data_IF_240628875200
#
_entry.id   IF_240628875200
#
_cell.length_a   1.000
_cell.length_b   1.000
_cell.length_c   1.000
_cell.angle_alpha   90.00
_cell.angle_beta   90.00
_cell.angle_gamma   90.00
#
_symmetry.space_group_name_H-M   'P 1'
#
loop_
_entity.id
_entity.type
_entity.pdbx_description
1 polymer ?
#
# COMPACT_ATOMS: atom_id res chain seq x y z
N UNK A 1 -30.29 -26.12 5.74
CA UNK A 1 -29.49 -25.17 5.07
C UNK A 1 -28.20 -25.81 6.45
N UNK A 2 -26.52 -26.59 6.16
CA UNK A 2 -26.33 -26.97 6.74
C UNK A 2 -25.39 -25.28 7.03
N UNK A 3 -25.04 -25.00 8.17
CA UNK A 3 -23.87 -23.89 8.50
C UNK A 3 -22.61 -24.55 8.44
N UNK A 4 -21.54 -23.93 8.18
CA UNK A 4 -19.90 -23.88 7.86
C UNK A 4 -19.97 -24.84 9.56
N UNK A 5 -19.60 -26.37 9.57
CA UNK A 5 -19.96 -26.67 10.92
C UNK A 5 -18.48 -26.10 11.53
N UNK A 6 -18.86 -25.82 13.13
CA UNK A 6 -17.95 -25.29 13.52
C UNK A 6 -16.59 -26.26 14.19
N UNK A 7 -16.57 -27.76 13.02
CA UNK A 7 -15.41 -28.60 12.83
C UNK A 7 -14.56 -28.83 11.91
N UNK A 8 -14.60 -27.73 11.45
CA UNK A 8 -13.03 -27.65 10.66
C UNK A 8 -11.86 -27.75 11.67
N UNK A 9 -11.07 -28.78 11.98
CA UNK A 9 -10.21 -28.78 12.87
C UNK A 9 -10.44 -28.22 14.25
N UNK A 10 -12.02 -28.14 15.24
CA UNK A 10 -12.31 -27.81 16.33
C UNK A 10 -11.83 -26.35 16.34
N UNK A 11 -11.56 -25.75 15.93
CA UNK A 11 -11.52 -23.96 15.82
C UNK A 11 -12.89 -23.67 15.79
N UNK A 12 -13.35 -22.99 16.23
CA UNK A 12 -14.76 -22.33 17.12
C UNK A 12 -14.64 -20.98 16.52
N UNK A 13 -15.77 -20.33 15.22
CA UNK A 13 -15.75 -18.48 15.32
C UNK A 13 -16.40 -18.35 16.70
N UNK A 14 -15.74 -16.66 16.93
CA UNK A 14 -16.13 -16.35 17.82
C UNK A 14 -16.47 -14.92 17.84
N UNK A 15 -17.17 -14.24 18.41
CA UNK A 15 -17.66 -12.62 18.79
C UNK A 15 -17.43 -12.40 17.32
N UNK A 16 -16.63 -11.11 17.00
CA UNK A 16 -16.83 -10.52 15.51
C UNK A 16 -16.86 -11.33 14.00
N UNK A 17 -15.86 -12.78 14.73
CA UNK A 17 -16.43 -13.76 13.36
C UNK A 17 -17.26 -14.36 13.13
N UNK A 18 -18.41 -14.76 14.07
CA UNK A 18 -19.77 -14.96 13.50
C UNK A 18 -20.94 -14.12 13.36
N UNK A 19 -20.24 -12.82 13.50
CA UNK A 19 -20.99 -11.28 12.85
C UNK A 19 -20.62 -10.72 11.79
N UNK A 20 -19.10 -11.44 11.17
CA UNK A 20 -19.28 -11.26 10.04
C UNK A 20 -19.50 -12.08 8.84
N UNK A 21 -19.76 -13.82 9.24
CA UNK A 21 -20.41 -14.71 8.92
C UNK A 21 -21.79 -14.04 8.68
N UNK A 22 -23.04 -13.90 8.98
CA UNK A 22 -23.59 -13.50 9.40
C UNK A 22 -24.02 -12.30 8.62
N UNK A 23 -23.66 -11.26 8.54
CA UNK A 23 -23.73 -10.00 7.97
C UNK A 23 -23.17 -10.24 6.47
N UNK A 24 -22.21 -11.23 6.16
CA UNK A 24 -22.04 -11.72 4.86
C UNK A 24 -23.45 -12.59 4.53
N UNK A 25 -24.02 -13.48 5.13
CA UNK A 25 -25.10 -14.02 4.84
C UNK A 25 -26.11 -13.37 4.55
N UNK A 26 -26.37 -12.06 4.69
CA UNK A 26 -27.68 -11.01 4.87
C UNK A 26 -27.19 -10.39 3.38
N UNK A 27 -26.17 -10.30 2.85
CA UNK A 27 -25.78 -9.39 1.97
C UNK A 27 -26.89 -9.49 0.83
N UNK A 28 -27.47 -8.83 0.07
CA UNK A 28 -28.12 -9.07 -1.70
C UNK A 28 -27.00 -8.53 -2.31
N UNK A 29 -27.11 -9.09 -3.39
CA UNK A 29 -26.28 -8.86 -4.88
C UNK A 29 -25.77 -7.67 -4.60
N UNK A 30 -24.57 -7.57 -4.91
CA UNK A 30 -23.75 -6.30 -5.69
C UNK A 30 -23.70 -5.58 -4.15
N UNK A 31 -23.71 -6.03 -3.23
CA UNK A 31 -23.12 -5.23 -2.03
C UNK A 31 -21.61 -5.32 -1.25
N UNK A 32 -21.08 -4.60 -0.50
CA UNK A 32 -20.06 -4.54 0.05
C UNK A 32 -19.79 -4.42 1.11
N UNK A 33 -19.36 -5.52 1.86
CA UNK A 33 -18.80 -5.98 3.36
C UNK A 33 -17.49 -5.23 3.72
N UNK A 34 -17.35 -4.29 4.53
CA UNK A 34 -15.92 -3.21 4.77
C UNK A 34 -15.95 -4.13 5.94
N UNK A 35 -14.61 -4.39 6.39
CA UNK A 35 -13.94 -5.00 7.41
C UNK A 35 -12.74 -4.24 8.32
N UNK A 36 -12.90 -3.38 8.89
CA UNK A 36 -11.75 -2.78 9.73
C UNK A 36 -11.44 -3.40 10.74
N UNK A 37 -9.94 -4.17 10.31
CA UNK A 37 -9.98 -4.97 11.58
C UNK A 37 -8.21 -4.39 12.19
N UNK A 38 -8.18 -4.75 13.52
CA UNK A 38 -7.05 -5.00 13.87
C UNK A 38 -5.95 -5.95 13.78
N UNK A 39 -4.74 -5.93 14.03
CA UNK A 39 -3.75 -6.92 13.51
C UNK A 39 -3.97 -8.20 14.27
N UNK A 40 -3.71 -9.40 12.91
CA UNK A 40 -4.00 -10.89 14.11
C UNK A 40 -4.81 -11.43 14.69
N UNK A 41 -6.68 -11.11 14.62
CA UNK A 41 -7.86 -10.74 14.74
C UNK A 41 -8.82 -12.23 14.35
N UNK A 42 -7.57 -13.35 13.23
CA UNK A 42 -8.15 -14.61 12.95
C UNK A 42 -9.11 -14.13 11.44
N UNK A 43 -9.15 -12.91 10.66
CA UNK A 43 -9.80 -12.40 9.42
C UNK A 43 -9.58 -13.15 8.52
N UNK A 44 -8.39 -13.91 7.96
CA UNK A 44 -8.19 -15.00 7.10
C UNK A 44 -8.77 -15.69 7.27
N UNK A 45 -8.54 -16.34 8.32
CA UNK A 45 -9.52 -17.71 8.79
C UNK A 45 -10.90 -17.54 8.55
N UNK A 46 -11.50 -16.64 8.87
CA UNK A 46 -12.62 -16.25 8.64
C UNK A 46 -12.96 -16.18 7.23
N UNK A 47 -11.90 -15.94 6.66
CA UNK A 47 -12.31 -15.39 5.05
C UNK A 47 -12.08 -16.86 4.13
N UNK A 48 -11.01 -18.18 4.67
CA UNK A 48 -11.30 -19.53 4.14
C UNK A 48 -12.96 -19.91 4.17
N UNK A 49 -13.28 -19.88 5.53
CA UNK A 49 -14.51 -20.38 6.42
C UNK A 49 -15.27 -20.28 4.98
N UNK A 50 -15.50 -18.70 4.77
CA UNK A 50 -16.68 -17.99 4.14
C UNK A 50 -16.47 -18.45 2.32
N UNK A 51 -15.30 -18.72 2.05
CA UNK A 51 -14.74 -19.01 0.58
C UNK A 51 -15.23 -20.78 0.50
N UNK A 52 -15.02 -21.41 1.25
CA UNK A 52 -15.21 -22.30 0.94
C UNK A 52 -16.62 -22.90 1.52
N UNK A 53 -17.48 -22.08 2.42
CA UNK A 53 -18.97 -22.30 2.46
C UNK A 53 -19.27 -22.16 0.79
N UNK A 54 -19.17 -21.03 0.37
CA UNK A 54 -19.53 -20.28 -0.83
C UNK A 54 -19.20 -21.69 -2.36
N UNK A 55 -17.87 -21.96 -1.85
CA UNK A 55 -17.71 -23.00 -3.52
C UNK A 55 -18.50 -23.99 -2.91
N UNK A 56 -18.30 -24.80 -1.40
CA UNK A 56 -19.45 -26.30 -1.80
C UNK A 56 -20.93 -25.88 -1.50
N UNK A 57 -21.48 -24.54 -1.67
CA UNK A 57 -22.95 -24.52 -1.73
C UNK A 57 -23.62 -24.11 -2.84
N UNK A 58 -22.55 -23.26 -3.62
CA UNK A 58 -23.01 -22.35 -4.90
C UNK A 58 -22.17 -23.16 -6.26
N UNK A 59 -22.87 -24.71 -6.85
CA UNK A 59 -22.04 -25.06 -7.59
C UNK A 59 -21.58 -24.50 -8.95
N UNK A 60 -20.64 -24.44 -9.47
CA UNK A 60 -19.84 -23.95 -10.45
C UNK A 60 -19.62 -22.30 -10.60
N UNK A 61 -19.68 -22.19 -8.95
CA UNK A 61 -19.50 -20.47 -8.26
C UNK A 61 -17.89 -20.06 -8.96
N UNK A 62 -17.67 -19.29 -9.37
CA UNK A 62 -16.45 -18.65 -9.17
C UNK A 62 -15.92 -17.66 -8.54
N UNK A 63 -15.04 -17.98 -7.45
CA UNK A 63 -14.90 -16.82 -6.48
C UNK A 63 -13.32 -16.45 -6.30
N UNK A 64 -12.67 -15.15 -5.87
CA UNK A 64 -11.38 -14.80 -6.00
C UNK A 64 -11.31 -13.97 -4.64
N UNK A 65 -9.71 -14.04 -4.42
CA UNK A 65 -9.32 -14.07 -3.01
C UNK A 65 -7.79 -12.86 -3.69
N UNK A 66 -7.59 -11.71 -3.35
CA UNK A 66 -7.37 -10.59 -3.74
C UNK A 66 -6.26 -10.21 -2.40
N UNK A 67 -4.96 -9.90 -2.77
CA UNK A 67 -4.20 -9.29 -1.68
C UNK A 67 -3.09 -8.78 -2.05
N UNK A 68 -1.97 -7.92 -1.12
CA UNK A 68 -0.73 -7.18 -1.82
C UNK A 68 -0.10 -8.14 -2.68
N UNK A 69 0.56 -9.02 -2.40
CA UNK A 69 2.20 -9.74 -2.69
C UNK A 69 1.48 -10.87 -3.24
N UNK A 70 2.27 -11.89 -3.88
CA UNK A 70 2.32 -13.27 -4.53
C UNK A 70 2.68 -13.85 -3.45
N UNK A 71 3.92 -13.96 -2.85
CA UNK A 71 3.93 -14.77 -1.00
C UNK A 71 2.35 -15.02 -0.31
N UNK A 72 1.99 -13.39 -0.40
CA UNK A 72 0.76 -13.14 0.36
C UNK A 72 -0.71 -14.29 0.04
N UNK A 73 -0.28 -14.20 -1.55
CA UNK A 73 -1.45 -15.10 -2.12
C UNK A 73 -0.92 -16.41 -1.80
N UNK A 74 0.20 -16.87 -1.83
CA UNK A 74 0.55 -17.96 -2.22
C UNK A 74 0.21 -18.69 -0.58
N UNK A 75 0.75 -17.99 0.42
CA UNK A 75 0.71 -18.38 2.16
C UNK A 75 -1.16 -18.60 2.11
N UNK A 76 -1.76 -17.65 1.91
CA UNK A 76 -3.48 -18.22 1.94
C UNK A 76 -3.76 -19.40 1.29
N UNK A 77 -3.58 -19.33 -0.04
CA UNK A 77 -3.69 -20.86 -0.91
C UNK A 77 -3.40 -21.88 0.39
N UNK A 78 -2.01 -22.26 0.24
CA UNK A 78 -1.55 -23.13 0.48
C UNK A 78 -2.25 -23.44 2.85
N UNK A 79 -2.65 -22.53 3.17
CA UNK A 79 -3.08 -22.14 4.27
C UNK A 79 -4.62 -22.83 4.12
N UNK A 80 -5.39 -22.29 3.20
CA UNK A 80 -6.55 -23.00 2.81
C UNK A 80 -6.77 -24.42 2.08
N UNK A 81 -5.56 -24.45 1.65
CA UNK A 81 -5.21 -25.97 1.23
C UNK A 81 -5.31 -27.14 2.14
N UNK A 82 -4.52 -26.56 3.39
CA UNK A 82 -4.28 -27.65 4.42
C UNK A 82 -5.57 -27.75 5.14
N UNK A 83 -6.43 -27.14 5.28
CA UNK A 83 -7.84 -26.80 5.59
C UNK A 83 -8.78 -27.86 4.67
N UNK A 84 -8.47 -27.99 3.41
CA UNK A 84 -9.24 -28.66 2.78
C UNK A 84 -8.79 -29.96 2.62
N UNK A 85 -7.33 -30.65 3.26
CA UNK A 85 -6.50 -31.65 3.36
C UNK A 85 -7.40 -33.18 3.39
N UNK A 86 -8.03 -33.06 3.85
CA UNK A 86 -8.91 -34.29 4.69
C UNK A 86 -10.21 -34.48 3.24
N UNK A 87 -10.32 -33.83 2.50
CA UNK A 87 -11.02 -33.67 1.67
C UNK A 87 -10.58 -34.05 0.11
N UNK A 88 -11.21 -35.00 -0.22
CA UNK A 88 -11.14 -35.46 -1.83
C UNK A 88 -12.00 -35.07 -2.88
N UNK A 89 -12.95 -33.99 -2.25
CA UNK A 89 -13.54 -32.82 -2.73
C UNK A 89 -12.67 -32.02 -3.28
N UNK A 90 -11.54 -31.44 -3.11
CA UNK A 90 -11.09 -30.33 -3.56
C UNK A 90 -9.63 -31.05 -4.69
N UNK A 91 -9.30 -30.08 -5.60
CA UNK A 91 -8.16 -30.13 -6.18
C UNK A 91 -7.10 -29.06 -6.02
N UNK A 92 -6.10 -28.71 -5.85
CA UNK A 92 -5.01 -27.32 -5.61
C UNK A 92 -3.84 -27.99 -6.80
N UNK A 93 -3.91 -26.37 -7.10
CA UNK A 93 -3.22 -25.75 -8.37
C UNK A 93 -2.25 -25.33 -7.83
N UNK A 94 -1.32 -25.31 -7.76
CA UNK A 94 0.12 -24.58 -7.17
C UNK A 94 0.86 -23.75 -7.75
N UNK A 95 0.72 -24.21 -9.07
CA UNK A 95 1.23 -23.20 -10.37
C UNK A 95 0.14 -22.24 -10.67
N UNK A 96 -0.96 -22.39 -10.47
CA UNK A 96 -2.05 -21.59 -11.11
C UNK A 96 -3.01 -20.52 -9.61
N UNK A 97 -2.49 -21.06 -8.32
CA UNK A 97 -2.98 -20.83 -7.38
C UNK A 97 -4.37 -20.80 -7.33
N UNK A 98 -5.05 -22.17 -7.84
CA UNK A 98 -6.55 -22.04 -7.91
C UNK A 98 -6.77 -23.46 -7.21
N UNK A 99 -8.02 -23.78 -6.82
CA UNK A 99 -8.69 -24.74 -5.85
C UNK A 99 -9.76 -24.72 -6.86
N UNK A 100 -9.78 -26.57 -7.53
CA UNK A 100 -11.57 -26.68 -7.94
C UNK A 100 -12.17 -27.63 -7.13
N UNK A 101 -13.30 -27.50 -6.65
CA UNK A 101 -14.09 -28.17 -6.18
C UNK A 101 -15.00 -29.57 -6.92
N UNK A 102 -15.15 -30.62 -6.72
CA UNK A 102 -15.85 -31.45 -7.02
C UNK A 102 -17.67 -31.11 -7.91
N UNK A 103 -18.01 -30.01 -7.32
CA UNK A 103 -19.28 -29.42 -7.93
C UNK A 103 -18.64 -28.61 -8.97
N UNK A 104 -17.80 -27.97 -9.44
CA UNK A 104 -17.34 -27.61 -10.40
C UNK A 104 -16.89 -25.62 -10.08
N UNK A 105 -17.25 -25.72 -8.46
CA UNK A 105 -16.45 -24.24 -8.07
C UNK A 105 -15.43 -23.82 -8.18
N UNK A 106 -14.61 -23.11 -8.36
CA UNK A 106 -13.42 -22.40 -8.63
C UNK A 106 -13.17 -21.40 -7.26
N UNK A 107 -11.97 -21.39 -6.86
CA UNK A 107 -11.86 -19.96 -6.44
C UNK A 107 -10.40 -19.70 -6.66
N UNK A 108 -9.75 -18.91 -7.20
CA UNK A 108 -8.27 -18.20 -7.68
C UNK A 108 -7.88 -17.39 -6.37
N UNK A 109 -7.01 -17.04 -6.22
CA UNK A 109 -5.93 -16.29 -5.46
C UNK A 109 -4.67 -15.76 -6.44
N UNK A 110 -4.93 -14.40 -5.97
CA UNK A 110 -4.29 -13.40 -6.58
C UNK A 110 -3.49 -12.00 -6.10
N UNK A 111 -2.48 -11.57 -6.67
CA UNK A 111 -2.15 -10.58 -5.69
C UNK A 111 -2.17 -9.12 -6.67
N UNK A 112 -1.80 -7.94 -6.36
CA UNK A 112 -1.98 -6.93 -7.14
C UNK A 112 -0.89 -6.75 -8.49
N UNK A 113 0.12 -7.90 -7.85
CA UNK A 113 1.34 -7.98 -8.64
C UNK A 113 1.18 -8.73 -9.99
N UNK A 114 0.09 -9.26 -9.60
CA UNK A 114 -0.52 -10.73 -10.80
C UNK A 114 -0.93 -10.22 -12.17
N UNK A 115 -0.96 -10.94 -13.29
CA UNK A 115 -2.16 -10.50 -14.51
C UNK A 115 -3.61 -10.46 -13.87
N UNK A 116 -4.40 -9.54 -13.17
CA UNK A 116 -5.31 -9.72 -13.27
C UNK A 116 -6.70 -10.22 -14.09
N UNK A 117 -6.60 -9.12 -14.85
CA UNK A 117 -7.05 -9.79 -16.31
C UNK A 117 -7.74 -11.20 -17.06
N UNK A 118 -8.78 -10.96 -17.54
CA UNK A 118 -9.61 -11.96 -17.70
C UNK A 118 -10.49 -12.70 -16.38
N UNK A 119 -10.50 -12.71 -15.56
CA UNK A 119 -11.19 -13.56 -14.37
C UNK A 119 -12.15 -12.49 -14.21
N UNK A 120 -13.20 -13.17 -13.83
CA UNK A 120 -14.76 -12.99 -13.42
C UNK A 120 -15.39 -13.76 -11.90
N UNK A 121 -15.76 -13.20 -11.18
CA UNK A 121 -16.58 -13.84 -10.24
C UNK A 121 -18.14 -14.06 -11.05
N UNK A 122 -18.50 -15.64 -10.78
CA UNK A 122 -19.26 -16.06 -11.81
C UNK A 122 -20.76 -16.66 -10.35
N UNK A 123 -21.41 -17.47 -11.05
CA UNK A 123 -22.74 -18.04 -10.52
C UNK A 123 -22.89 -17.51 -9.02
N UNK A 124 -22.88 -16.44 -8.61
CA UNK A 124 -22.60 -16.24 -6.75
C UNK A 124 -21.52 -16.08 -6.60
N UNK A 125 -20.38 -16.54 -6.97
CA UNK A 125 -19.12 -16.25 -6.41
C UNK A 125 -18.68 -14.96 -6.13
N UNK A 126 -17.79 -14.95 -4.80
CA UNK A 126 -17.37 -13.36 -4.51
C UNK A 126 -16.41 -12.71 -4.79
N UNK A 127 -15.88 -11.80 -4.59
CA UNK A 127 -14.70 -11.25 -4.00
C UNK A 127 -14.13 -11.03 -3.02
N UNK A 128 -12.79 -11.26 -2.48
CA UNK A 128 -12.05 -11.14 -1.04
C UNK A 128 -11.12 -9.90 -1.31
N UNK A 129 -11.21 -8.88 -1.10
CA UNK A 129 -9.56 -8.20 -0.98
C UNK A 129 -9.17 -7.95 0.44
N UNK A 130 -8.23 -8.73 0.97
CA UNK A 130 -7.21 -8.34 2.09
C UNK A 130 -6.57 -7.73 1.67
N UNK A 131 -6.07 -7.07 2.88
CA UNK A 131 -4.92 -6.02 3.30
C UNK A 131 -5.16 -4.64 1.93
N UNK A 132 -6.21 -4.58 2.36
CA UNK A 132 -7.01 -3.21 1.19
C UNK A 132 -6.51 -1.91 1.39
N UNK A 133 -5.99 -1.77 2.37
CA UNK A 133 -5.23 -0.40 2.74
C UNK A 133 -4.04 0.09 1.71
N UNK A 134 -3.28 -1.53 2.17
CA UNK A 134 -1.66 -1.20 0.96
C UNK A 134 -2.16 -1.56 -0.83
N UNK A 135 -2.69 -1.98 -1.07
CA UNK A 135 -3.04 -1.47 -2.31
C UNK A 135 -3.01 -0.40 -3.03
N UNK A 136 -2.54 -0.04 -4.28
CA UNK A 136 -2.56 1.11 -5.44
C UNK A 136 -3.90 1.21 -5.65
N UNK A 137 -4.51 2.91 -5.89
CA UNK A 137 -5.91 2.67 -6.25
C UNK A 137 -6.01 2.41 -8.08
N UNK A 138 -5.02 2.42 -8.36
CA UNK A 138 -5.02 1.88 -9.94
C UNK A 138 -5.29 0.26 -9.83
N UNK A 139 -5.12 -0.70 -9.22
CA UNK A 139 -5.72 -1.85 -9.13
C UNK A 139 -7.09 -2.11 -8.82
N UNK A 140 -7.81 -0.73 -8.35
CA UNK A 140 -8.99 -1.44 -8.29
C UNK A 140 -9.74 -0.75 -9.64
N UNK A 141 -9.59 -0.02 -10.86
CA UNK A 141 -9.39 -0.13 -11.73
C UNK A 141 -10.15 -1.47 -12.65
N UNK A 142 -8.65 -2.36 -12.34
CA UNK A 142 -8.65 -3.42 -12.69
C UNK A 142 -9.57 -4.86 -12.02
N UNK A 143 -10.20 -4.56 -11.10
CA UNK A 143 -10.28 -5.47 -10.02
C UNK A 143 -12.27 -5.35 -9.90
N UNK A 144 -12.48 -4.08 -9.98
CA UNK A 144 -14.14 -3.88 -9.91
C UNK A 144 -14.71 -4.29 -10.94
N UNK A 145 -14.19 -4.56 -12.40
CA UNK A 145 -15.13 -5.12 -13.33
C UNK A 145 -15.37 -6.87 -12.94
N UNK A 146 -15.01 -7.17 -12.04
CA UNK A 146 -14.95 -8.66 -11.56
C UNK A 146 -16.03 -9.18 -11.08
N UNK A 147 -16.81 -8.05 -10.53
CA UNK A 147 -18.02 -8.43 -9.96
C UNK A 147 -18.94 -7.56 -10.77
N UNK A 148 -19.16 -6.82 -11.88
CA UNK A 148 -19.63 -6.25 -12.35
C UNK A 148 -20.80 -7.05 -12.88
N UNK A 149 -20.41 -7.52 -13.84
CA UNK A 149 -21.72 -8.39 -14.50
C UNK A 149 -22.55 -9.65 -13.56
N UNK A 150 -21.79 -10.13 -12.78
CA UNK A 150 -22.03 -11.63 -11.86
C UNK A 150 -23.08 -10.44 -10.89
N UNK A 151 -22.94 -9.18 -10.48
CA UNK A 151 -23.49 -8.75 -9.05
C UNK A 151 -22.55 -9.30 -7.95
N UNK A 152 -21.12 -9.83 -8.21
CA UNK A 152 -21.41 -10.51 -6.61
C UNK A 152 -20.61 -9.40 -5.68
N UNK A 153 -20.88 -10.02 -4.53
CA UNK A 153 -20.88 -9.68 -3.44
C UNK A 153 -18.72 -9.18 -2.85
N UNK A 154 -18.64 -8.00 -2.31
CA UNK A 154 -17.42 -8.01 -2.40
C UNK A 154 -17.09 -7.84 -0.74
N UNK A 155 -16.10 -8.76 -0.02
CA UNK A 155 -15.04 -8.10 1.37
C UNK A 155 -14.36 -7.54 0.86
N UNK A 156 -14.00 -6.30 1.79
CA UNK A 156 -12.84 -5.54 1.49
C UNK A 156 -12.63 -5.37 2.68
N UNK A 157 -11.24 -5.73 3.60
CA UNK A 157 -10.32 -5.93 4.73
C UNK A 157 -9.24 -5.61 4.88
N UNK A 158 -8.88 -4.67 5.69
CA UNK A 158 -7.47 -4.36 6.11
C UNK A 158 -7.04 -4.11 7.64
N UNK A 159 -6.34 -3.88 8.35
CA UNK A 159 -5.83 -2.79 9.36
C UNK A 159 -6.01 -1.48 8.76
N UNK A 160 -6.24 -0.34 9.29
CA UNK A 160 -6.64 0.93 8.48
C UNK A 160 -5.12 1.23 8.67
N UNK A 161 -5.25 2.07 7.71
CA UNK A 161 -3.80 2.89 7.70
C UNK A 161 -3.68 3.90 7.52
N UNK A 162 -3.95 5.21 6.35
CA UNK A 162 -3.88 6.45 6.33
C UNK A 162 -5.46 6.96 6.40
N UNK A 163 -5.85 8.24 6.77
CA UNK A 163 -6.93 8.83 5.84
C UNK A 163 -7.09 8.72 4.34
N UNK A 164 -6.28 8.18 3.90
CA UNK A 164 -5.84 8.08 2.27
C UNK A 164 -6.31 7.35 1.64
N UNK A 165 -6.52 7.17 0.76
CA UNK A 165 -6.81 6.17 -0.83
C UNK A 165 -8.08 4.97 -0.85
N UNK A 166 -8.40 4.17 -1.23
CA UNK A 166 -9.71 3.29 -1.80
C UNK A 166 -9.86 3.06 -0.63
N UNK A 167 -8.89 2.26 0.24
CA UNK A 167 -9.66 1.91 1.77
C UNK A 167 -10.44 2.68 2.73
N UNK A 168 -9.48 3.78 2.76
CA UNK A 168 -10.79 4.91 3.79
C UNK A 168 -11.65 5.25 2.84
N UNK A 169 -11.66 5.62 1.97
CA UNK A 169 -13.19 5.81 1.02
C UNK A 169 -14.47 4.68 1.19
N UNK A 170 -13.89 3.56 0.81
CA UNK A 170 -14.89 2.52 1.28
C UNK A 170 -15.18 2.74 2.87
N UNK A 171 -14.54 2.74 3.74
CA UNK A 171 -14.62 3.14 5.37
C UNK A 171 -16.04 3.85 5.33
N UNK A 172 -15.36 5.35 4.86
CA UNK A 172 -16.23 5.74 5.05
C UNK A 172 -18.20 6.15 4.17
N UNK A 173 -17.70 5.38 3.03
CA UNK A 173 -19.10 5.36 2.98
C UNK A 173 -19.48 3.96 3.14
N UNK A 174 -19.36 2.53 4.22
CA UNK A 174 -20.05 2.07 4.96
C UNK A 174 -20.11 2.65 6.28
N UNK A 175 -19.17 3.34 6.96
CA UNK A 175 -19.57 4.44 8.05
C UNK A 175 -20.75 5.38 8.05
N UNK A 176 -20.91 6.10 6.81
CA UNK A 176 -22.05 6.79 6.82
C UNK A 176 -23.19 6.22 6.31
N UNK A 177 -23.16 4.83 5.86
CA UNK A 177 -24.73 4.09 5.97
C UNK A 177 -24.93 4.43 4.06
N UNK A 178 -23.94 4.75 3.29
CA UNK A 178 -24.10 4.47 1.82
C UNK A 178 -24.79 2.94 1.72
N UNK A 179 -25.89 3.08 0.66
CA UNK A 179 -26.85 1.78 0.19
C UNK A 179 -25.50 1.06 -0.55
N UNK A 180 -25.95 -0.42 -0.25
CA UNK A 180 -25.06 -1.29 -0.37
C UNK A 180 -23.87 -1.78 0.16
N UNK A 181 -23.12 -0.94 1.03
CA UNK A 181 -22.11 -0.97 1.79
C UNK A 181 -22.63 -1.29 3.33
N UNK A 182 -21.87 -2.09 4.23
CA UNK A 182 -21.78 -2.76 4.88
C UNK A 182 -20.58 -2.15 6.26
N UNK A 183 -20.88 -2.11 7.60
CA UNK A 183 -19.20 -1.94 8.43
C UNK A 183 -19.29 -3.14 9.41
N UNK A 184 -18.02 -4.28 9.39
CA UNK A 184 -17.93 -4.95 10.46
C UNK A 184 -16.44 -3.88 11.05
N UNK A 185 -16.31 -2.98 12.17
CA UNK A 185 -14.98 -2.54 13.04
C UNK A 185 -14.72 -3.44 14.31
N UNK A 186 -13.54 -4.14 14.07
CA UNK A 186 -13.03 -5.24 15.21
C UNK A 186 -13.02 -4.51 16.27
N UNK A 187 -12.74 -3.40 16.68
CA UNK A 187 -12.68 -2.43 17.83
C UNK A 187 -14.04 -2.43 18.56
N UNK A 188 -15.19 -2.52 17.79
CA UNK A 188 -17.05 -2.84 18.56
C UNK A 188 -16.94 -4.24 19.76
N UNK A 189 -15.96 -4.97 19.51
CA UNK A 189 -15.57 -6.51 20.07
C UNK A 189 -14.70 -7.21 21.01
N UNK A 190 -14.99 -7.70 21.53
CA UNK A 190 -14.05 -7.95 22.51
C UNK A 190 -12.57 -8.87 21.86
N UNK A 191 -11.63 -8.65 21.67
CA UNK A 191 -10.37 -8.97 21.34
C UNK A 191 -9.52 -9.50 22.30
N UNK A 192 -9.83 -9.79 23.67
CA UNK A 192 -8.98 -10.43 24.18
C UNK A 192 -8.91 -11.87 24.08
N UNK A 193 -9.54 -12.64 23.28
CA UNK A 193 -9.40 -14.30 23.09
C UNK A 193 -7.44 -14.20 22.03
N UNK A 194 -7.97 -13.32 21.45
CA UNK A 194 -6.43 -13.11 19.99
C UNK A 194 -5.46 -12.11 20.52
N UNK A 195 -5.49 -11.31 21.55
CA UNK A 195 -4.57 -10.70 21.96
C UNK A 195 -4.72 -10.49 23.64
N UNK A 196 -4.22 -10.92 24.51
CA UNK A 196 -4.46 -10.68 25.96
C UNK A 196 -3.74 -9.28 26.37
N UNK A 197 -4.07 -8.68 27.24
CA UNK A 197 -4.07 -7.53 27.82
C UNK A 197 -2.48 -7.08 28.28
N UNK A 198 -2.06 -8.66 28.68
CA UNK A 198 -0.60 -8.28 29.11
C UNK A 198 0.62 -8.32 27.56
N UNK A 199 0.25 -9.20 26.74
CA UNK A 199 0.67 -8.87 25.59
C UNK A 199 0.34 -7.73 25.12
N UNK A 200 -1.10 -7.10 24.86
CA UNK A 200 -0.96 -5.99 24.46
C UNK A 200 -0.02 -4.53 25.20
N UNK A 201 -0.18 -4.38 26.57
CA UNK A 201 0.75 -3.72 27.33
C UNK A 201 2.22 -3.88 26.59
N UNK A 202 2.66 -5.31 26.65
CA UNK A 202 4.04 -5.60 26.17
C UNK A 202 3.90 -4.95 24.66
N UNK A 203 3.15 -4.79 23.63
CA UNK A 203 3.37 -4.27 22.47
C UNK A 203 3.44 -3.08 22.13
N UNK A 204 2.34 -2.34 23.31
CA UNK A 204 2.53 -0.81 23.76
C UNK A 204 4.00 -0.03 24.07
N UNK A 205 4.63 -1.52 24.68
CA UNK A 205 6.08 -0.93 25.11
C UNK A 205 6.77 -1.37 23.86
N UNK A 206 7.27 -2.01 22.92
CA UNK A 206 7.69 -2.28 21.75
C UNK A 206 7.11 -1.67 20.99
N UNK A 207 5.99 -1.28 20.12
CA UNK A 207 5.87 -0.34 18.99
C UNK A 207 6.29 1.35 19.30
N UNK A 208 6.14 1.18 18.14
CA UNK A 208 5.93 3.15 18.13
C UNK A 208 4.14 3.64 18.44
N UNK A 209 3.95 4.44 18.99
CA UNK A 209 2.67 4.98 19.44
C UNK A 209 2.07 4.83 18.22
N UNK A 210 1.90 5.30 17.20
CA UNK A 210 1.73 4.89 15.74
C UNK A 210 1.20 3.88 15.00
N UNK A 211 2.52 2.69 15.24
CA UNK A 211 2.25 1.34 14.88
C UNK A 211 0.97 0.66 16.17
N UNK A 212 1.26 1.18 17.15
CA UNK A 212 0.19 0.47 18.01
C UNK A 212 -1.19 1.17 17.95
N UNK A 213 -1.57 2.19 17.72
CA UNK A 213 -2.49 2.82 17.23
C UNK A 213 -3.21 2.30 15.61
N UNK A 214 -2.53 1.71 14.57
CA UNK A 214 -2.92 1.30 13.10
C UNK A 214 -3.27 -0.17 13.97
N UNK A 215 -1.93 -0.87 14.31
CA UNK A 215 -2.16 -1.98 14.28
C UNK A 215 -2.53 -3.11 15.08
N UNK A 216 -2.56 -2.30 16.36
CA UNK A 216 -3.63 -3.37 17.84
C UNK A 216 -4.89 -2.45 17.76
N UNK A 217 -4.68 -1.19 17.87
CA UNK A 217 -5.72 -0.05 17.95
C UNK A 217 -7.02 -0.10 16.99
N UNK A 218 -6.35 -0.29 15.67
CA UNK A 218 -7.02 -0.34 14.69
C UNK A 218 -7.38 0.90 14.18
N UNK A 219 -6.90 2.08 14.60
CA UNK A 219 -7.22 3.16 14.01
C UNK A 219 -6.38 3.45 12.79
N UNK A 220 -7.13 4.79 11.96
CA UNK A 220 -6.57 5.62 11.07
C UNK A 220 -5.20 6.63 11.58
N UNK A 221 -4.26 6.33 10.61
CA UNK A 221 -3.36 7.74 11.26
C UNK A 221 -4.04 8.51 10.11
N UNK A 222 -4.16 9.94 11.04
CA UNK A 222 -4.71 11.15 9.96
C UNK A 222 -2.85 11.93 9.68
N UNK A 223 -3.02 11.42 7.86
CA UNK A 223 -2.47 11.57 7.06
C UNK A 223 -1.63 13.58 6.90
N UNK A 224 -2.86 14.40 7.56
CA UNK A 224 -2.54 15.81 7.82
C UNK A 224 -1.67 16.15 9.00
N UNK A 225 -0.78 15.01 10.11
CA UNK A 225 -0.65 15.43 11.26
C UNK A 225 0.98 15.36 10.62
N UNK A 226 1.90 14.74 9.59
CA UNK A 226 2.92 15.21 9.27
C UNK A 226 2.98 16.65 8.42
N UNK A 227 4.65 17.07 8.10
CA UNK A 227 5.37 18.26 7.74
C UNK A 227 4.33 18.74 6.87
N UNK A 228 3.80 17.68 6.10
CA UNK A 228 3.27 18.32 4.51
C UNK A 228 1.65 18.68 4.77
N UNK A 229 0.89 18.23 5.79
CA UNK A 229 -0.42 18.27 5.93
C UNK A 229 -1.20 17.45 4.91
N UNK A 230 -1.77 18.41 4.61
CA UNK A 230 -2.94 18.03 3.40
C UNK A 230 -2.23 18.13 2.30
N UNK A 231 -2.85 17.23 1.35
CA UNK A 231 -1.69 17.18 -0.13
C UNK A 231 -2.99 16.76 -1.18
N UNK A 232 -3.00 16.84 -2.30
CA UNK A 232 -3.65 16.48 -3.35
C UNK A 232 -2.99 15.33 -4.05
N UNK A 233 -3.72 14.79 -3.91
CA UNK A 233 -3.36 13.05 -4.61
C UNK A 233 -4.38 12.85 -6.28
N UNK A 234 -3.58 12.44 -7.46
CA UNK A 234 -4.17 11.58 -8.55
C UNK A 234 -4.23 10.99 -8.05
N UNK A 235 -5.82 10.05 -8.18
CA UNK A 235 -6.57 8.43 -8.03
C UNK A 235 -5.99 7.43 -8.78
N UNK A 236 -5.89 7.87 -10.53
CA UNK A 236 -5.43 7.81 -11.62
C UNK A 236 -4.75 8.28 -12.20
N UNK A 237 -3.89 7.58 -13.17
CA UNK A 237 -2.24 7.62 -14.04
C UNK A 237 -2.39 9.33 -14.79
N UNK A 238 -2.19 10.49 -14.34
CA UNK A 238 -1.84 11.62 -15.30
C UNK A 238 -2.40 11.30 -17.22
N UNK A 239 -2.81 11.94 -17.35
CA UNK A 239 -2.99 11.90 -18.81
C UNK A 239 -1.44 11.63 -19.71
N UNK A 240 -0.42 13.00 -19.61
CA UNK A 240 0.62 13.53 -19.35
C UNK A 240 1.61 12.07 -18.74
N UNK A 241 2.14 11.29 -19.22
CA UNK A 241 2.78 10.00 -18.42
C UNK A 241 4.49 10.64 -18.63
N UNK A 242 4.74 11.30 -19.03
CA UNK A 242 5.86 11.56 -19.39
C UNK A 242 6.85 12.52 -18.64
N UNK A 243 7.53 12.41 -17.58
CA UNK A 243 8.28 13.06 -16.60
C UNK A 243 9.41 13.96 -17.56
N UNK A 244 9.28 14.75 -16.87
CA UNK A 244 10.39 15.84 -17.38
C UNK A 244 11.33 16.23 -16.05
N UNK A 245 11.10 16.41 -14.71
CA UNK A 245 12.34 16.12 -13.55
C UNK A 245 11.81 15.20 -12.75
N UNK A 246 13.03 14.69 -12.60
CA UNK A 246 13.27 13.43 -11.44
C UNK A 246 13.93 13.83 -10.36
N UNK A 247 13.74 13.07 -9.45
CA UNK A 247 14.98 12.95 -8.04
C UNK A 247 15.18 11.80 -8.09
N UNK A 248 16.50 10.91 -7.44
CA UNK A 248 16.67 9.55 -7.07
C UNK A 248 17.01 9.88 -5.69
N UNK A 249 16.09 8.70 -4.39
CA UNK A 249 17.07 8.49 -3.39
C UNK A 249 17.40 7.34 -3.51
N UNK A 250 18.87 7.11 -3.01
CA UNK A 250 19.60 5.95 -3.37
C UNK A 250 19.89 5.07 -2.09
N UNK A 251 19.51 4.06 -2.15
CA UNK A 251 20.13 3.10 -0.66
C UNK A 251 20.75 1.78 -1.57
N UNK A 252 21.87 1.23 -0.46
CA UNK A 252 22.39 -0.06 -1.24
C UNK A 252 21.95 -0.80 0.33
N UNK A 253 20.89 -1.11 1.20
CA UNK A 253 20.93 -2.07 1.56
C UNK A 253 20.05 -2.97 0.70
N UNK A 254 20.11 -4.40 1.35
CA UNK A 254 18.85 -5.24 0.94
C UNK A 254 17.92 -5.50 1.90
N UNK A 255 16.78 -5.62 1.79
CA UNK A 255 15.71 -5.35 2.39
C UNK A 255 15.66 -3.92 3.77
N UNK A 256 16.38 -3.26 3.51
CA UNK A 256 16.45 -2.03 4.26
C UNK A 256 15.58 -0.75 3.50
N UNK A 257 16.58 0.34 3.34
CA UNK A 257 15.77 1.14 2.77
C UNK A 257 15.75 1.17 1.43
N UNK A 258 14.59 1.72 0.90
CA UNK A 258 14.57 1.68 -0.96
C UNK A 258 15.49 2.44 -1.83
N UNK A 259 15.77 2.11 -2.45
CA UNK A 259 16.41 2.79 -3.50
C UNK A 259 14.91 3.85 -4.74
N UNK A 260 14.63 4.74 -4.64
CA UNK A 260 13.31 5.55 -5.01
C UNK A 260 13.69 6.66 -6.44
N UNK A 261 13.01 6.51 -7.41
CA UNK A 261 12.95 6.82 -8.51
C UNK A 261 11.45 8.02 -8.33
N UNK A 262 11.30 8.76 -8.94
CA UNK A 262 10.30 9.51 -8.49
C UNK A 262 10.54 10.55 -10.17
N UNK A 263 9.22 11.22 -10.50
CA UNK A 263 9.36 12.44 -11.34
C UNK A 263 7.91 12.66 -11.92
N UNK A 264 8.15 14.43 -12.31
CA UNK A 264 6.89 15.11 -12.58
C UNK A 264 6.75 15.40 -14.08
N UNK A 265 5.41 15.68 -14.40
CA UNK A 265 5.23 15.81 -16.01
C UNK A 265 5.53 17.55 -15.95
N UNK A 266 5.17 18.10 -16.97
CA UNK A 266 4.71 19.73 -17.22
C UNK A 266 4.34 19.88 -16.57
N UNK A 267 3.08 19.48 -16.06
CA UNK A 267 2.04 20.12 -15.38
C UNK A 267 2.18 19.52 -13.50
N UNK A 268 3.28 19.47 -13.43
CA UNK A 268 3.78 19.66 -12.08
C UNK A 268 3.16 18.36 -11.47
N UNK A 269 2.56 17.02 -12.31
CA UNK A 269 1.74 16.05 -11.47
C UNK A 269 2.61 14.85 -11.82
N UNK A 270 3.34 14.32 -10.13
CA UNK A 270 3.70 12.88 -10.40
C UNK A 270 3.26 11.98 -11.46
N UNK A 271 4.02 11.62 -12.05
CA UNK A 271 3.61 10.29 -12.88
C UNK A 271 4.48 9.41 -12.95
N UNK A 272 5.63 9.47 -12.34
CA UNK A 272 6.91 8.55 -12.28
C UNK A 272 6.86 8.58 -10.71
N UNK A 273 6.70 6.92 -10.52
CA UNK A 273 7.46 6.27 -9.15
C UNK A 273 7.67 4.89 -9.10
N UNK A 274 8.65 4.79 -8.71
CA UNK A 274 9.60 3.58 -8.52
C UNK A 274 10.07 3.30 -7.39
N UNK A 275 10.25 2.21 -6.96
CA UNK A 275 10.92 1.96 -5.25
C UNK A 275 11.47 0.71 -5.10
N UNK A 276 12.60 0.13 -4.58
CA UNK A 276 12.91 -1.44 -4.51
C UNK A 276 13.79 -1.04 -3.92
N UNK A 277 13.53 -2.27 -3.03
CA UNK A 277 15.29 -2.74 -2.01
C UNK A 277 15.12 -4.64 -2.17
N UNK A 278 15.01 -5.00 -3.23
CA UNK A 278 15.04 -6.32 -3.36
C UNK A 278 16.25 -7.06 -4.20
N UNK A 279 16.88 -5.71 -4.82
CA UNK A 279 17.85 -6.08 -6.03
C UNK A 279 19.51 -5.72 -5.10
N UNK A 280 19.99 -6.78 -4.49
CA UNK A 280 20.99 -6.83 -3.31
C UNK A 280 22.36 -6.38 -4.24
N UNK A 281 22.51 -6.16 -5.46
CA UNK A 281 23.80 -5.48 -6.29
C UNK A 281 23.51 -4.07 -6.93
N UNK A 282 24.25 -3.73 -6.01
CA UNK A 282 23.91 -1.74 -6.66
C UNK A 282 24.29 -1.54 -7.57
N UNK A 283 24.92 -2.18 -8.69
CA UNK A 283 25.43 -2.31 -10.05
C UNK A 283 24.00 -2.53 -11.06
N UNK A 284 23.36 -3.55 -10.53
CA UNK A 284 22.23 -4.12 -11.53
C UNK A 284 20.70 -3.14 -10.60
N UNK A 285 21.49 -2.37 -9.88
CA UNK A 285 20.03 -1.22 -9.48
C UNK A 285 20.52 -0.14 -10.05
N UNK A 286 21.76 0.22 -10.30
CA UNK A 286 21.84 1.95 -10.79
C UNK A 286 21.55 1.62 -12.11
N UNK A 287 22.08 0.34 -12.85
CA UNK A 287 21.34 -0.35 -14.13
C UNK A 287 20.54 -0.10 -14.61
N UNK A 288 19.38 -0.62 -14.31
CA UNK A 288 17.47 -0.48 -13.92
C UNK A 288 17.22 0.78 -13.86
N UNK A 289 17.65 1.43 -12.82
CA UNK A 289 17.31 2.97 -12.98
C UNK A 289 17.63 4.00 -13.99
N UNK A 290 19.03 3.42 -14.81
CA UNK A 290 18.82 4.22 -15.98
C UNK A 290 18.54 3.74 -16.99
N UNK A 291 17.79 2.36 -17.14
CA UNK A 291 16.80 1.86 -17.85
C UNK A 291 15.77 2.77 -17.99
N UNK A 292 15.36 2.42 -17.12
CA UNK A 292 13.82 3.34 -16.63
C UNK A 292 13.92 4.74 -17.05
N UNK A 293 14.91 5.78 -16.93
CA UNK A 293 15.17 7.23 -17.15
C UNK A 293 15.59 7.05 -18.68
N UNK A 294 16.13 6.15 -19.37
CA UNK A 294 16.56 5.94 -20.95
C UNK A 294 15.15 5.62 -21.91
N UNK A 295 14.03 5.72 -20.95
CA UNK A 295 12.86 4.91 -21.54
C UNK A 295 11.86 6.40 -21.99
N UNK A 296 12.24 7.33 -21.22
CA UNK A 296 11.70 8.90 -21.13
C UNK A 296 12.62 9.75 -21.65
N UNK A 297 12.31 9.62 -22.66
CA UNK A 297 13.33 11.10 -23.86
C UNK A 297 12.78 12.75 -23.30
N UNK A 298 11.59 12.22 -22.32
CA UNK A 298 11.09 13.80 -22.12
C UNK A 298 12.34 14.42 -21.09
N UNK A 299 12.28 13.51 -20.16
CA UNK A 299 13.75 13.67 -19.03
C UNK A 299 14.36 14.62 -19.41
N UNK A 300 14.61 16.01 -19.15
CA UNK A 300 15.80 17.28 -19.01
C UNK A 300 16.37 17.20 -17.64
N UNK A 301 16.33 16.57 -16.37
CA UNK A 301 17.02 16.52 -15.33
C UNK A 301 16.55 15.86 -14.32
N UNK A 302 17.55 14.75 -13.99
CA UNK A 302 17.61 14.30 -12.90
C UNK A 302 18.71 14.51 -11.66
N UNK A 303 18.20 14.63 -10.69
CA UNK A 303 18.65 15.01 -9.14
C UNK A 303 18.91 13.85 -8.30
N UNK A 304 20.23 13.45 -7.63
CA UNK A 304 20.36 12.00 -7.57
C UNK A 304 21.32 13.05 -5.94
N UNK A 305 21.35 12.04 -4.66
CA UNK A 305 22.01 12.43 -3.60
C UNK A 305 23.82 11.84 -4.21
N UNK A 306 24.57 12.47 -3.50
CA UNK A 306 26.26 12.10 -3.37
C UNK A 306 26.83 11.62 -2.10
N UNK A 307 25.96 11.25 -0.99
CA UNK A 307 26.19 11.08 0.24
C UNK A 307 26.65 9.84 0.68
N UNK A 308 28.01 9.68 0.79
CA UNK A 308 28.29 7.98 0.80
C UNK A 308 28.81 6.78 -0.76
N UNK A 309 28.09 6.35 -0.95
CA UNK A 309 28.51 5.47 -1.90
C UNK A 309 28.13 6.03 -3.22
N UNK A 310 26.93 7.10 -2.82
CA UNK A 310 26.16 7.90 -3.91
C UNK A 310 27.20 8.37 -5.19
N UNK A 311 28.67 8.86 -5.35
CA UNK A 311 29.68 9.00 -6.26
C UNK A 311 30.05 8.02 -6.69
N UNK A 312 29.69 6.14 -6.49
CA UNK A 312 30.07 5.11 -7.61
C UNK A 312 28.81 4.99 -8.22
N UNK A 313 27.69 4.49 -7.64
CA UNK A 313 25.96 4.70 -8.58
C UNK A 313 26.14 5.59 -9.41
N UNK A 314 26.32 6.72 -8.83
CA UNK A 314 26.29 8.02 -10.09
C UNK A 314 27.32 7.83 -11.33
N UNK A 315 28.42 7.22 -11.12
CA UNK A 315 29.65 6.85 -12.04
C UNK A 315 28.74 6.02 -12.76
N UNK A 316 28.03 4.74 -12.53
CA UNK A 316 27.76 4.16 -12.99
C UNK A 316 26.63 4.25 -14.06
N UNK A 317 25.31 5.16 -13.50
CA UNK A 317 24.16 5.65 -14.27
C UNK A 317 24.63 5.98 -15.26
N UNK A 318 25.54 7.17 -15.27
CA UNK A 318 26.62 8.09 -16.46
C UNK A 318 27.26 7.53 -17.40
N UNK A 319 27.54 5.97 -17.33
CA UNK A 319 27.89 5.02 -17.94
C UNK A 319 26.66 4.35 -18.90
N UNK A 320 25.90 4.07 -18.15
CA UNK A 320 24.64 3.33 -18.79
C UNK A 320 23.52 4.53 -19.47
N UNK A 321 23.76 5.70 -18.76
CA UNK A 321 23.08 6.83 -19.37
C UNK A 321 22.65 7.18 -20.76
N UNK A 322 21.79 6.89 -21.79
CA UNK A 322 22.34 8.09 -23.46
C UNK A 322 22.41 8.69 -23.36
N UNK A 323 22.12 10.04 -22.06
CA UNK A 323 22.20 11.20 -21.60
C UNK A 323 22.34 11.43 -20.52
N UNK A 324 23.68 11.49 -20.51
CA UNK A 324 24.59 11.69 -18.98
C UNK A 324 24.24 12.91 -18.31
N UNK A 325 24.47 14.12 -19.05
CA UNK A 325 24.24 15.46 -18.93
C UNK A 325 23.19 16.24 -18.13
N UNK A 326 21.86 14.79 -18.17
CA UNK A 326 20.81 15.33 -17.35
C UNK A 326 21.19 15.06 -16.25
N UNK A 327 21.70 14.33 -15.19
CA UNK A 327 22.38 13.87 -14.10
C UNK A 327 22.65 14.51 -13.78
N UNK A 328 22.30 15.45 -12.19
CA UNK A 328 22.61 16.52 -11.43
C UNK A 328 23.02 15.81 -9.83
N UNK A 329 24.05 16.07 -9.37
CA UNK A 329 24.46 15.64 -8.31
C UNK A 329 23.92 16.70 -7.25
N UNK A 330 23.59 15.79 -5.90
CA UNK A 330 23.16 16.89 -4.83
C UNK A 330 23.72 16.75 -3.43
N UNK A 331 24.50 17.54 -2.58
CA UNK A 331 25.09 16.89 -1.46
C UNK A 331 23.94 17.38 -0.32
N UNK A 332 23.43 16.45 0.43
CA UNK A 332 22.64 16.81 1.70
C UNK A 332 23.80 16.65 2.79
N UNK A 333 23.13 17.87 3.75
CA UNK A 333 23.74 18.50 4.68
C UNK A 333 22.01 18.90 5.35
N UNK A 334 22.44 19.50 6.31
CA UNK A 334 21.09 19.64 7.32
C UNK A 334 20.78 20.89 6.55
N UNK A 335 21.38 21.66 6.41
CA UNK A 335 21.08 22.80 5.83
C UNK A 335 20.49 22.68 4.58
N UNK A 336 21.14 21.42 3.49
CA UNK A 336 20.65 21.55 2.34
C UNK A 336 19.00 20.89 1.68
N UNK A 337 19.13 19.63 3.35
CA UNK A 337 18.19 18.73 3.25
C UNK A 337 16.77 19.88 4.19
N UNK A 338 16.64 20.84 4.79
CA UNK A 338 15.69 21.76 5.24
C UNK A 338 15.10 22.66 3.76
N UNK A 339 16.39 22.97 3.05
CA UNK A 339 16.28 24.25 1.82
C UNK A 339 15.22 23.25 0.90
N UNK A 340 15.39 21.86 0.63
CA UNK A 340 14.59 20.89 -0.30
C UNK A 340 13.42 20.62 0.31
N UNK A 341 13.19 20.58 1.58
CA UNK A 341 12.02 20.19 2.20
C UNK A 341 10.83 21.28 2.46
N UNK A 342 11.34 22.44 2.77
CA UNK A 342 10.75 23.61 2.58
C UNK A 342 10.50 24.05 1.64
N UNK A 343 10.95 23.80 0.66
CA UNK A 343 10.95 23.67 -0.72
C UNK A 343 9.21 22.68 -1.54
N UNK A 344 9.06 22.28 -0.66
CA UNK A 344 8.64 20.44 -1.17
C UNK A 344 7.23 21.07 0.06
N UNK A 345 7.53 21.24 0.98
CA UNK A 345 6.13 21.68 1.84
C UNK A 345 5.43 23.10 1.18
N UNK A 346 6.16 24.20 0.61
CA UNK A 346 5.59 25.45 -0.34
C UNK A 346 5.15 24.75 -1.08
N UNK A 347 4.97 24.21 -2.19
CA UNK A 347 4.99 23.67 -3.13
C UNK A 347 3.60 23.06 -2.88
N UNK A 348 2.97 21.63 -2.14
CA UNK A 348 2.58 21.04 -1.33
C UNK A 348 1.13 22.21 -0.80
N UNK A 349 2.05 22.81 0.17
CA UNK A 349 0.76 24.09 0.70
C UNK A 349 0.15 25.06 -0.36
N UNK A 350 0.47 25.00 -1.71
CA UNK A 350 0.18 26.33 -2.28
C UNK A 350 -0.23 24.98 -3.77
N UNK A 351 -0.73 24.18 -3.86
CA UNK A 351 -1.41 23.28 -4.70
C UNK A 351 -0.73 23.19 -5.91
N UNK A 352 0.51 23.63 -5.69
CA UNK A 352 1.36 23.66 -7.04
C UNK A 352 1.52 22.54 -7.61
N UNK A 353 2.30 21.36 -7.00
CA UNK A 353 2.24 20.05 -7.49
C UNK A 353 1.00 18.81 -6.88
N UNK A 354 1.24 17.89 -7.55
CA UNK A 354 -0.03 16.73 -7.44
C UNK A 354 0.54 15.47 -7.25
N UNK A 355 0.80 14.71 -5.91
CA UNK A 355 1.35 13.24 -6.13
C UNK A 355 0.38 12.17 -6.51
N UNK A 356 1.29 11.07 -7.01
CA UNK A 356 0.19 9.90 -6.90
C UNK A 356 -0.20 9.11 -5.85
N UNK A 357 -1.49 8.83 -5.97
CA UNK A 357 -1.99 7.73 -4.86
C UNK A 357 -1.43 6.67 -4.66
N UNK A 358 -0.33 6.29 -3.52
CA UNK A 358 0.59 5.31 -3.35
C UNK A 358 0.56 4.99 -1.79
N UNK A 359 0.09 3.94 -1.19
CA UNK A 359 -0.18 3.63 0.09
C UNK A 359 1.23 3.87 0.73
N UNK A 360 2.51 3.84 -0.04
CA UNK A 360 3.72 3.44 0.73
C UNK A 360 4.44 4.93 1.03
N UNK A 361 3.83 6.00 -0.62
CA UNK A 361 3.75 7.41 -0.19
C UNK A 361 3.40 7.97 1.06
N UNK A 362 1.91 7.84 0.78
CA UNK A 362 1.19 8.79 2.15
C UNK A 362 1.51 8.37 3.62
N UNK A 363 2.22 7.19 3.59
CA UNK A 363 3.00 6.64 4.80
C UNK A 363 3.98 7.37 5.06
N UNK A 364 5.35 7.30 4.06
CA UNK A 364 6.77 8.43 4.63
C UNK A 364 5.88 9.56 4.71
N UNK A 365 4.73 10.32 3.78
CA UNK A 365 4.73 11.65 4.50
C UNK A 365 4.03 11.73 5.71
N UNK A 366 3.34 11.22 5.52
CA UNK A 366 2.24 11.27 7.22
C UNK A 366 3.52 11.24 8.34
N UNK A 367 4.39 10.00 8.88
CA UNK A 367 5.20 10.17 9.33
C UNK A 367 6.65 11.09 9.59
N UNK A 368 6.76 12.05 8.28
CA UNK A 368 7.76 12.96 8.02
C UNK A 368 7.54 13.97 8.59
N UNK A 369 8.66 13.91 9.78
CA UNK A 369 8.29 15.16 10.91
C UNK A 369 9.39 16.47 10.88
N UNK A 370 9.35 17.18 11.76
CA UNK A 370 10.86 18.05 12.12
C UNK A 370 11.20 17.07 13.39
N UNK A 371 12.57 16.82 13.76
CA UNK A 371 12.63 16.02 14.94
C UNK A 371 14.13 17.32 15.37
N UNK A 372 14.00 16.75 16.69
CA UNK A 372 14.94 17.69 17.77
C UNK A 372 16.46 16.87 17.82
N UNK A 373 17.74 17.19 17.44
CA UNK A 373 18.63 16.42 17.28
C UNK A 373 19.35 17.21 18.70
N UNK A 374 20.19 15.81 19.26
CA UNK A 374 20.73 15.60 20.75
C UNK A 374 21.55 17.21 21.02
N UNK A 375 21.58 18.07 20.03
CA UNK A 375 22.47 19.03 19.97
C UNK A 375 21.49 20.45 19.91
N UNK A 376 20.06 19.90 20.45
CA UNK A 376 19.68 21.11 19.82
C UNK A 376 19.09 21.58 19.00
N UNK A 377 19.64 21.51 17.77
CA UNK A 377 19.48 21.64 16.82
C UNK A 377 18.02 20.42 15.97
N UNK A 378 17.55 21.36 14.83
CA UNK A 378 16.27 20.66 14.20
C UNK A 378 16.62 19.91 12.53
N UNK A 379 15.82 18.80 12.49
CA UNK A 379 16.43 18.39 11.54
C UNK A 379 14.61 17.72 10.92
N UNK A 380 14.45 17.65 9.74
CA UNK A 380 13.58 16.67 9.32
C UNK A 380 13.50 15.48 8.87
N UNK A 381 13.44 14.52 9.60
CA UNK A 381 13.54 12.78 9.46
C UNK A 381 12.18 12.37 9.64
N UNK A 382 11.80 11.13 9.53
CA UNK A 382 10.78 10.19 9.23
C UNK A 382 10.75 9.94 11.30
N UNK A 383 9.88 9.85 11.67
CA UNK A 383 9.62 9.75 12.95
C UNK A 383 10.57 7.89 13.36
N UNK A 384 11.62 7.81 13.75
CA UNK A 384 12.62 7.13 14.15
C UNK A 384 11.38 6.25 15.28
N UNK A 385 10.68 6.63 16.07
CA UNK A 385 10.28 5.34 17.05
C UNK A 385 9.09 4.81 16.38
N UNK A 386 8.74 5.09 14.49
CA UNK A 386 7.79 3.97 13.77
C UNK A 386 8.42 3.09 13.78
N UNK A 387 8.29 1.82 13.50
CA UNK A 387 8.62 0.66 12.37
C UNK A 387 8.51 0.67 10.98
N UNK A 388 9.58 0.51 10.57
CA UNK A 388 9.79 0.72 9.21
C UNK A 388 9.61 2.34 9.13
N UNK A 389 10.39 3.04 9.81
CA UNK A 389 10.39 4.75 9.30
C UNK A 389 11.52 4.89 8.61
N UNK A 390 11.15 4.89 7.13
CA UNK A 390 11.71 5.66 6.07
C UNK A 390 11.18 7.45 5.49
N UNK A 391 11.77 7.70 4.93
CA UNK A 391 11.77 9.13 4.20
C UNK A 391 12.60 8.96 2.85
N UNK A 392 12.63 7.41 2.30
CA UNK A 392 13.67 7.55 0.92
C UNK A 392 12.30 8.13 -0.17
N UNK A 393 11.00 8.00 -0.12
CA UNK A 393 10.11 8.32 -0.66
C UNK A 393 9.99 9.92 -1.21
N UNK A 394 10.25 10.39 0.37
CA UNK A 394 9.80 11.83 0.50
C UNK A 394 11.59 12.72 -0.04
N UNK A 395 12.28 12.08 0.15
CA UNK A 395 13.77 12.58 -0.40
C UNK A 395 13.71 12.79 -1.86
N UNK A 396 13.38 11.41 -2.42
CA UNK A 396 13.61 11.49 -3.69
C UNK A 396 12.56 12.49 -4.36
N UNK A 397 11.50 12.92 -3.87
CA UNK A 397 10.09 13.56 -4.42
C UNK A 397 10.55 14.92 -3.89
N UNK A 398 11.49 15.21 -3.23
CA UNK A 398 12.39 16.72 -2.51
C UNK A 398 13.08 17.12 -3.69
N UNK A 399 13.92 15.87 -4.11
CA UNK A 399 15.20 16.16 -5.23
C UNK A 399 14.45 16.65 -6.58
N UNK A 400 13.29 16.01 -6.70
CA UNK A 400 12.32 16.29 -8.23
C UNK A 400 11.92 17.62 -7.99
N UNK A 401 11.28 18.05 -7.12
CA UNK A 401 10.67 19.43 -6.80
C UNK A 401 11.38 20.15 -6.46
N UNK A 402 12.74 20.28 -6.13
CA UNK A 402 14.16 21.09 -6.74
C UNK A 402 13.70 21.77 -8.10
N UNK A 403 13.57 20.89 -8.61
CA UNK A 403 13.39 21.38 -10.16
C UNK A 403 12.53 22.60 -10.47
N UNK A 404 11.63 22.64 -9.82
CA UNK A 404 10.43 23.52 -9.64
C UNK A 404 11.19 25.22 -9.43
N UNK A 405 11.93 24.70 -8.39
CA UNK A 405 12.14 26.02 -7.63
C UNK A 405 13.57 26.83 -8.62
N UNK A 406 12.80 27.29 -10.19
CA UNK A 406 13.61 28.15 -10.85
C UNK A 406 13.59 29.33 -10.63
N UNK A 407 14.99 29.91 -10.19
CA UNK A 407 14.62 31.78 -10.04
C UNK A 407 14.06 32.58 -9.51
N UNK A 408 13.16 32.45 -7.95
CA UNK A 408 13.01 33.20 -6.96
C UNK A 408 13.98 33.80 -6.64
N UNK A 409 14.39 34.83 -7.02
CA UNK A 409 15.19 35.70 -6.48
C UNK A 409 14.92 36.22 -4.68
N UNK A 410 16.09 35.67 -3.94
CA UNK A 410 15.92 35.99 -2.33
C UNK A 410 15.48 37.05 -2.24
N UNK A 411 13.98 37.29 -1.91
CA UNK A 411 13.34 38.16 -1.11
C UNK A 411 14.13 38.07 0.20
N UNK A 412 14.92 39.19 0.22
CA UNK A 412 15.96 39.69 1.56
C UNK A 412 14.04 40.30 2.24
N UNK A 413 13.82 40.18 3.10
CA UNK A 413 12.85 40.85 4.00
C UNK A 413 13.54 41.91 4.75
N UNK A 414 14.14 42.83 4.26
CA UNK A 414 14.50 44.75 5.31
C UNK A 414 13.45 44.57 6.16
N UNK A 415 14.04 44.42 7.19
CA UNK A 415 13.64 45.53 8.63
C UNK A 415 13.45 46.54 8.53
N UNK A 416 11.83 47.02 8.54
CA UNK A 416 11.88 48.46 9.03
C UNK A 416 11.55 48.27 10.56
#
# INVERSE_FOLDING_TARGET
>A
MAYPSNKVRGAKLIGWQNDLVREFLTLKKDERLVIKKCRQVGCSFTFAQILFYVAINRPRSTSIYITTTNSAARKFFTDMGEFCKESSLVSLNSSLLEMTFWNGSIIYFKSSESQLRGISCKRGGIMVVDECAFLKSDIWTSILPFTTVSKANTLIASTPWTTRGMYYTFYQRALSGDPGYHLIDTRDYDLSYFISEDQREEYRKILSPQAFRTEIDGEFMDSTSGVFGDYQSIYTEPEDKDPVYCGIDFSVSVGGDDTVLTGFNKSKQQCLLYYDNSIADPVARAEKLADIINSYPSIKKVICETNSMGSTFISIMRRKLKRPNILEEFTTTNSTKKDIIENLVSLIGQKEITLLDDPKQDYEFAIFQLVELKNGNYSYAADTKVQNSRDDIVMATAFAAKCFSGSSGTYMLRGR
#
